data_IF_711306574261
#
_entry.id   IF_711306574261
#
_cell.length_a   1.000
_cell.length_b   1.000
_cell.length_c   1.000
_cell.angle_alpha   90.00
_cell.angle_beta   90.00
_cell.angle_gamma   90.00
#
_symmetry.space_group_name_H-M   'P 1'
#
loop_
_entity.id
_entity.type
_entity.pdbx_description
1 polymer ?
#
# COMPACT_ATOMS: atom_id res chain seq x y z
N UNK A 1 24.94 52.93 33.37
CA UNK A 1 23.95 51.42 32.91
C UNK A 1 22.86 51.43 31.65
N UNK A 2 23.76 52.47 30.45
CA UNK A 2 22.68 52.84 29.00
C UNK A 2 23.07 51.90 27.70
N UNK A 3 24.39 52.07 28.00
CA UNK A 3 25.02 51.28 26.41
C UNK A 3 24.58 49.68 26.29
N UNK A 4 25.15 49.16 27.74
CA UNK A 4 24.57 47.76 27.40
C UNK A 4 23.28 46.96 27.48
N UNK A 5 22.21 47.94 27.69
CA UNK A 5 21.23 47.88 27.21
C UNK A 5 20.68 48.73 26.07
N UNK A 6 20.93 49.29 25.33
CA UNK A 6 20.61 49.58 23.96
C UNK A 6 21.52 48.49 23.13
N UNK A 7 22.51 48.15 23.25
CA UNK A 7 23.60 47.22 22.71
C UNK A 7 22.01 45.78 22.85
N UNK A 8 21.89 45.11 24.14
CA UNK A 8 20.91 44.17 23.65
C UNK A 8 19.47 44.42 23.36
N UNK A 9 19.05 45.37 22.92
CA UNK A 9 17.70 45.29 22.66
C UNK A 9 17.65 45.13 21.11
N UNK A 10 19.14 46.24 20.16
CA UNK A 10 19.17 46.09 19.25
C UNK A 10 19.64 44.88 18.67
N UNK A 11 20.10 43.80 19.62
CA UNK A 11 20.94 42.64 19.08
C UNK A 11 19.25 41.62 18.99
N UNK A 12 18.40 41.98 20.07
CA UNK A 12 17.00 41.21 19.85
C UNK A 12 16.18 41.64 18.88
N UNK A 13 16.32 42.64 18.59
CA UNK A 13 15.45 43.42 17.01
C UNK A 13 15.88 42.87 16.36
N UNK A 14 17.17 42.43 15.91
CA UNK A 14 17.87 42.52 14.69
C UNK A 14 17.68 40.69 14.50
N UNK A 15 17.52 40.37 15.94
CA UNK A 15 17.54 38.50 15.89
C UNK A 15 15.88 38.43 15.33
N UNK A 16 14.99 39.23 15.64
CA UNK A 16 13.44 39.13 15.75
C UNK A 16 13.33 39.30 13.81
N UNK A 17 14.19 40.01 13.42
CA UNK A 17 13.93 40.50 12.05
C UNK A 17 14.76 39.88 11.35
N UNK A 18 15.61 38.69 11.28
CA UNK A 18 16.42 37.91 10.57
C UNK A 18 15.38 36.59 11.00
N UNK A 19 14.89 36.45 12.09
CA UNK A 19 14.10 35.00 12.21
C UNK A 19 12.44 34.89 11.68
N UNK A 20 12.08 36.40 11.90
CA UNK A 20 10.64 36.56 11.28
C UNK A 20 10.52 36.58 9.81
N UNK A 21 11.50 36.14 8.63
CA UNK A 21 11.02 35.82 7.17
C UNK A 21 11.33 34.12 7.31
N UNK A 22 12.28 33.43 8.67
CA UNK A 22 12.21 32.16 8.71
C UNK A 22 10.78 31.59 9.46
N UNK A 23 10.14 32.12 10.26
CA UNK A 23 8.87 31.63 10.76
C UNK A 23 7.91 31.61 10.19
N UNK A 24 7.94 32.45 8.20
CA UNK A 24 6.85 32.59 7.54
C UNK A 24 6.17 31.04 6.78
N UNK A 25 7.40 30.33 6.78
CA UNK A 25 7.17 29.25 5.59
C UNK A 25 6.88 28.20 6.41
N UNK A 26 5.81 27.99 8.04
CA UNK A 26 5.61 26.66 8.65
C UNK A 26 4.26 27.02 9.65
N UNK A 27 3.46 28.22 9.63
CA UNK A 27 2.39 28.47 10.16
C UNK A 27 1.06 27.93 9.51
N UNK A 28 0.70 26.74 10.24
CA UNK A 28 -0.77 26.53 9.46
C UNK A 28 -1.50 27.59 9.64
N UNK A 29 -1.96 28.12 7.97
CA UNK A 29 -3.13 29.09 8.18
C UNK A 29 -4.54 28.30 8.59
N UNK A 30 -4.80 27.17 9.83
CA UNK A 30 -5.78 26.82 9.65
C UNK A 30 -6.42 26.93 10.93
N UNK A 31 -7.18 27.82 11.59
CA UNK A 31 -7.56 27.71 13.27
C UNK A 31 -7.56 26.19 13.64
N UNK A 32 -7.41 25.96 14.67
CA UNK A 32 -7.24 25.10 15.68
C UNK A 32 -8.55 24.08 15.95
N UNK A 33 -9.89 24.67 15.25
CA UNK A 33 -10.86 24.40 14.86
C UNK A 33 -11.35 24.06 13.31
N UNK A 34 -10.54 23.83 12.35
CA UNK A 34 -10.99 23.73 11.30
C UNK A 34 -10.95 21.88 10.79
N UNK A 35 -12.08 21.30 10.35
CA UNK A 35 -12.05 19.77 10.21
C UNK A 35 -11.01 19.40 8.89
N UNK A 36 -10.38 18.60 9.18
CA UNK A 36 -9.10 18.12 8.50
C UNK A 36 -9.53 16.55 7.98
N UNK A 37 -9.26 16.04 6.71
CA UNK A 37 -8.90 14.74 6.07
C UNK A 37 -7.21 14.16 6.69
N UNK A 38 -7.13 13.35 7.07
CA UNK A 38 -5.65 12.61 6.91
C UNK A 38 -5.29 11.76 6.02
N UNK A 39 -4.28 12.03 5.00
CA UNK A 39 -3.84 11.31 4.53
C UNK A 39 -2.89 10.35 4.92
N UNK A 40 -2.64 9.24 5.19
CA UNK A 40 -1.63 8.28 5.81
C UNK A 40 -1.44 7.33 4.35
N UNK A 41 0.07 7.07 4.50
CA UNK A 41 0.61 6.12 3.48
C UNK A 41 1.24 4.96 3.62
N UNK A 42 0.68 3.99 2.98
CA UNK A 42 1.37 2.73 2.67
C UNK A 42 2.30 2.17 1.83
N UNK A 43 3.61 2.44 1.63
CA UNK A 43 4.53 2.43 0.51
C UNK A 43 5.15 0.80 1.18
N UNK A 44 5.63 0.05 -0.12
CA UNK A 44 6.19 -1.25 0.04
C UNK A 44 5.72 -2.71 0.52
N UNK A 45 6.23 -3.31 0.89
CA UNK A 45 5.23 -4.63 1.74
C UNK A 45 4.81 -4.41 2.70
N UNK A 46 3.45 -5.36 3.17
CA UNK A 46 2.74 -5.11 4.44
C UNK A 46 4.09 -5.88 5.70
N UNK A 47 4.75 -5.21 5.91
CA UNK A 47 5.54 -5.92 6.84
C UNK A 47 5.59 -5.69 8.00
N UNK A 48 5.55 -5.73 9.37
CA UNK A 48 5.76 -5.71 10.85
C UNK A 48 5.78 -3.96 10.76
N UNK A 49 7.12 -3.87 10.71
CA UNK A 49 7.67 -2.43 10.65
C UNK A 49 6.39 -1.52 9.67
N UNK A 50 6.18 -1.36 8.63
CA UNK A 50 5.09 -0.85 7.52
C UNK A 50 3.65 -0.34 8.26
N UNK A 51 3.54 -1.66 9.02
CA UNK A 51 1.74 -1.98 8.98
C UNK A 51 1.83 -1.29 10.23
N UNK A 52 2.58 -1.51 11.29
CA UNK A 52 2.44 -0.49 12.87
C UNK A 52 2.96 0.64 12.73
N UNK A 53 3.66 1.34 11.18
CA UNK A 53 3.30 2.45 11.42
C UNK A 53 2.11 3.20 11.24
N UNK A 54 1.45 2.43 10.21
CA UNK A 54 0.05 2.95 9.81
C UNK A 54 -0.95 2.29 10.84
N UNK A 55 -0.54 1.79 11.27
CA UNK A 55 -1.34 1.43 12.65
C UNK A 55 -1.61 2.57 13.84
N UNK A 56 -0.41 3.32 13.72
CA UNK A 56 -0.03 4.47 14.89
C UNK A 56 -1.12 5.59 13.97
N UNK A 57 -0.25 5.64 12.99
CA UNK A 57 -1.44 7.16 12.29
C UNK A 57 -2.74 6.99 12.37
N UNK A 58 -3.18 5.95 12.21
CA UNK A 58 -4.56 5.36 12.06
C UNK A 58 -5.19 5.38 13.55
N UNK A 59 -4.37 5.24 14.26
CA UNK A 59 -4.89 5.63 15.93
C UNK A 59 -4.56 6.86 16.21
N UNK A 60 -3.91 7.64 15.75
CA UNK A 60 -3.32 8.92 16.12
C UNK A 60 -4.92 9.76 15.37
N UNK A 61 -5.26 9.71 13.86
CA UNK A 61 -6.14 9.81 13.36
C UNK A 61 -7.55 9.64 14.00
N UNK A 62 -7.93 8.48 14.56
CA UNK A 62 -8.90 7.99 15.63
C UNK A 62 -9.69 8.98 17.01
N UNK A 63 -8.01 9.29 17.34
CA UNK A 63 -7.91 9.94 17.95
C UNK A 63 -7.64 11.49 18.65
N UNK A 64 -7.80 12.23 17.38
CA UNK A 64 -7.76 13.79 17.20
C UNK A 64 -9.30 14.25 16.60
N UNK A 65 -9.69 14.80 17.82
CA UNK A 65 -11.02 15.34 17.04
C UNK A 65 -10.75 16.50 15.91
N UNK A 66 -9.89 17.15 15.52
CA UNK A 66 -9.78 17.56 14.51
C UNK A 66 -9.77 17.25 13.14
N UNK A 67 -9.87 15.70 12.70
CA UNK A 67 -9.44 14.58 12.03
C UNK A 67 -10.92 14.16 11.73
N UNK A 68 -11.35 14.30 11.00
CA UNK A 68 -13.10 13.89 10.74
C UNK A 68 -13.07 12.45 9.40
N UNK A 69 -12.13 12.57 8.61
CA UNK A 69 -11.68 11.51 7.79
C UNK A 69 -10.29 10.69 7.15
N UNK A 70 -10.44 9.82 6.35
CA UNK A 70 -8.92 9.61 6.70
C UNK A 70 -8.97 8.69 5.04
N UNK A 71 -7.78 9.38 4.37
CA UNK A 71 -7.81 8.63 2.88
C UNK A 71 -6.11 7.73 2.90
N UNK A 72 -6.34 6.51 2.89
CA UNK A 72 -5.27 5.56 2.69
C UNK A 72 -4.61 5.44 1.81
N UNK A 73 -3.32 5.93 1.37
CA UNK A 73 -2.57 6.05 0.16
C UNK A 73 -1.74 4.82 -0.06
N UNK A 74 -2.09 4.02 -0.68
CA UNK A 74 -1.05 2.45 -0.64
C UNK A 74 -0.46 2.23 -2.22
N UNK A 75 0.55 1.87 -1.75
CA UNK A 75 1.50 1.07 -2.99
C UNK A 75 2.06 0.20 -2.57
N UNK A 76 1.58 -0.85 -2.29
CA UNK A 76 1.93 -2.61 -1.74
C UNK A 76 1.75 -3.74 -2.68
N UNK A 77 2.36 -4.37 -2.64
CA UNK A 77 2.95 -5.91 -3.21
C UNK A 77 1.93 -6.57 -2.40
N UNK A 78 1.67 -6.74 -1.41
CA UNK A 78 1.18 -7.79 0.07
C UNK A 78 2.22 -7.66 0.93
N UNK A 79 2.50 -9.10 1.39
CA UNK A 79 3.74 -9.51 2.63
C UNK A 79 2.82 -10.62 3.43
N UNK A 80 3.45 -10.74 4.74
CA UNK A 80 3.18 -11.53 5.46
C UNK A 80 1.72 -11.88 5.81
N UNK A 81 0.82 -12.90 6.03
CA UNK A 81 -0.55 -13.27 6.46
C UNK A 81 -0.69 -12.64 7.52
N UNK A 82 0.17 -12.89 9.23
CA UNK A 82 -0.16 -12.04 9.88
C UNK A 82 0.00 -10.22 10.22
N UNK A 83 0.77 -9.93 9.82
CA UNK A 83 0.76 -8.19 9.33
C UNK A 83 -0.16 -7.83 8.51
N UNK A 84 -0.46 -8.13 7.10
CA UNK A 84 -1.30 -8.07 6.33
C UNK A 84 -2.80 -7.99 6.78
N UNK A 85 -3.10 -9.02 8.39
CA UNK A 85 -4.78 -9.48 9.11
C UNK A 85 -4.19 -7.91 10.19
N UNK A 86 -3.24 -7.75 10.84
CA UNK A 86 -3.16 -6.66 11.80
C UNK A 86 -3.47 -5.64 10.88
N UNK A 87 -3.17 -5.19 9.50
CA UNK A 87 -3.43 -3.72 9.08
C UNK A 87 -4.96 -4.12 8.50
N UNK A 88 -5.93 -4.55 7.72
CA UNK A 88 -6.90 -5.04 7.76
C UNK A 88 -7.82 -4.84 9.04
N UNK A 89 -7.58 -4.82 10.45
CA UNK A 89 -8.07 -4.87 11.77
C UNK A 89 -7.79 -3.72 12.00
N UNK A 90 -7.11 -2.96 11.41
CA UNK A 90 -6.40 -1.47 12.03
C UNK A 90 -7.83 -0.30 11.29
N UNK A 91 -7.59 -0.80 9.79
CA UNK A 91 -8.12 -0.26 8.84
C UNK A 91 -9.92 -0.02 9.14
N UNK A 92 -10.17 -1.39 9.07
CA UNK A 92 -12.00 -1.99 9.60
C UNK A 92 -12.54 -1.28 11.26
N UNK A 93 -11.33 -0.99 12.04
CA UNK A 93 -11.69 -0.43 13.29
C UNK A 93 -11.86 1.45 12.45
N UNK A 94 -10.85 1.49 11.65
CA UNK A 94 -11.17 3.27 11.73
C UNK A 94 -12.71 3.45 10.73
N UNK A 95 -12.62 2.62 9.92
CA UNK A 95 -14.02 2.49 8.90
C UNK A 95 -15.06 2.48 9.72
N UNK A 96 -14.83 2.10 11.22
CA UNK A 96 -16.39 1.81 11.90
C UNK A 96 -16.76 2.97 12.64
N UNK A 97 -15.50 3.93 12.76
CA UNK A 97 -15.39 5.36 13.66
C UNK A 97 -15.75 6.27 12.64
N UNK A 98 -15.06 6.64 11.57
CA UNK A 98 -15.18 7.39 10.93
C UNK A 98 -14.82 7.17 9.62
N UNK A 99 -14.79 7.92 8.31
CA UNK A 99 -14.96 7.65 6.69
C UNK A 99 -13.13 7.24 6.48
N UNK A 100 -13.20 6.15 5.73
CA UNK A 100 -12.01 5.95 5.33
C UNK A 100 -11.96 5.77 3.67
N UNK A 101 -11.46 6.57 2.26
CA UNK A 101 -11.27 5.90 1.29
C UNK A 101 -9.79 5.14 0.74
N UNK A 102 -9.41 4.40 0.49
CA UNK A 102 -8.07 4.09 -0.25
C UNK A 102 -8.00 4.73 -1.61
N UNK A 103 -6.64 4.77 -1.58
CA UNK A 103 -6.39 5.27 -2.92
C UNK A 103 -5.09 4.50 -2.89
N UNK A 104 -5.11 3.85 -4.36
CA UNK A 104 -3.90 2.89 -5.05
C UNK A 104 -3.38 3.52 -5.36
N UNK A 105 -2.50 4.09 -5.19
CA UNK A 105 -1.07 5.25 -6.17
C UNK A 105 -0.49 4.25 -7.21
N UNK A 106 -0.45 2.80 -6.43
CA UNK A 106 0.50 2.04 -7.71
C UNK A 106 -0.59 0.87 -7.98
N UNK A 107 0.10 0.37 -6.63
CA UNK A 107 -0.72 -1.54 -6.63
C UNK A 107 -1.41 -1.75 -5.11
N UNK A 108 -2.35 -2.10 -4.95
CA UNK A 108 -2.67 -3.02 -3.68
C UNK A 108 -3.05 -4.60 -4.07
N UNK A 109 -2.07 -5.60 -3.50
CA UNK A 109 -2.27 -6.90 -4.04
C UNK A 109 -2.26 -7.36 -3.32
N UNK A 110 -2.15 -8.70 -3.26
CA UNK A 110 -2.63 -9.64 -1.86
C UNK A 110 -2.86 -9.37 -0.25
N UNK A 111 -1.91 -8.80 0.33
CA UNK A 111 -1.94 -8.02 1.82
C UNK A 111 -2.35 -6.50 1.61
N UNK A 112 -1.57 -6.08 0.87
CA UNK A 112 -2.11 -4.79 0.48
C UNK A 112 -3.67 -4.25 0.40
N UNK A 113 -4.13 -5.61 -0.69
CA UNK A 113 -5.87 -5.49 -1.25
C UNK A 113 -6.49 -5.76 0.52
N UNK A 114 -6.01 -7.28 1.28
CA UNK A 114 -6.97 -7.48 2.52
C UNK A 114 -6.78 -6.52 2.98
N UNK A 115 -5.43 -5.47 3.62
CA UNK A 115 -5.95 -4.37 4.24
C UNK A 115 -6.80 -3.46 4.19
N UNK A 116 -7.13 -2.98 2.87
CA UNK A 116 -7.86 -1.78 2.28
C UNK A 116 -9.22 -2.42 2.04
N UNK A 117 -9.46 -3.82 1.97
CA UNK A 117 -11.04 -4.15 1.36
C UNK A 117 -11.87 -3.11 2.54
N UNK A 118 -12.22 -3.13 3.83
CA UNK A 118 -12.96 -2.46 4.48
C UNK A 118 -13.33 -0.71 4.27
N UNK A 119 -12.36 -0.02 3.69
CA UNK A 119 -12.58 0.84 3.45
C UNK A 119 -14.23 1.59 2.75
N UNK A 120 -14.39 2.60 2.97
CA UNK A 120 -15.86 2.61 2.30
C UNK A 120 -15.78 2.89 0.91
N UNK A 121 -14.64 3.30 0.46
CA UNK A 121 -14.46 3.39 -1.04
C UNK A 121 -13.29 3.30 -1.57
N UNK A 122 -12.52 2.45 -2.34
CA UNK A 122 -11.33 2.02 -3.13
C UNK A 122 -11.44 3.15 -4.78
N UNK A 123 -10.46 4.20 -4.32
CA UNK A 123 -9.97 4.75 -5.21
C UNK A 123 -8.99 4.37 -6.37
N UNK A 124 -8.86 3.98 -7.58
CA UNK A 124 -7.81 3.11 -8.76
C UNK A 124 -7.46 4.48 -9.52
N UNK A 125 -5.92 4.57 -10.15
CA UNK A 125 -5.90 5.23 -11.10
C UNK A 125 -6.12 4.23 -12.69
N UNK A 126 -6.29 4.16 -13.88
CA UNK A 126 -6.29 3.06 -14.92
C UNK A 126 -5.13 2.60 -15.04
N UNK A 127 -4.54 2.42 -14.58
CA UNK A 127 -2.81 2.24 -14.36
C UNK A 127 -2.40 1.13 -13.35
N UNK A 128 -3.17 1.66 -12.28
CA UNK A 128 -3.78 1.18 -10.88
C UNK A 128 -3.94 -0.68 -10.52
N UNK A 129 -3.32 -1.18 -9.84
CA UNK A 129 -3.35 -2.54 -10.18
C UNK A 129 -3.75 -3.38 -8.61
N UNK A 130 -4.85 -3.93 -8.82
CA UNK A 130 -5.18 -4.67 -7.42
C UNK A 130 -6.03 -5.85 -7.21
N UNK A 131 -5.83 -6.67 -6.40
CA UNK A 131 -6.59 -8.37 -6.01
C UNK A 131 -5.40 -9.08 -5.82
N UNK A 132 -4.90 -9.91 -6.43
CA UNK A 132 -3.83 -10.81 -5.96
C UNK A 132 -4.14 -11.54 -4.39
N UNK A 133 -6.16 -11.86 -4.67
CA UNK A 133 -6.49 -12.71 -3.92
C UNK A 133 -6.04 -14.25 -3.21
N UNK A 134 -4.96 -13.99 -2.38
CA UNK A 134 -4.66 -15.57 -2.47
C UNK A 134 -3.57 -15.71 -1.18
N UNK A 135 -3.01 -16.97 -1.13
CA UNK A 135 -1.88 -17.41 -0.08
C UNK A 135 -0.52 -18.06 -0.84
N UNK A 136 0.53 -18.04 -0.55
CA UNK A 136 1.41 -18.83 -1.20
C UNK A 136 2.48 -18.92 -0.05
N UNK A 137 3.23 -20.01 -0.40
CA UNK A 137 4.13 -20.59 0.35
C UNK A 137 5.25 -21.04 -0.69
N UNK A 138 6.03 -19.96 0.13
CA UNK A 138 7.63 -20.17 -1.10
C UNK A 138 8.62 -21.11 -0.71
N UNK A 139 9.03 -21.98 -0.48
CA UNK A 139 9.65 -23.20 0.23
C UNK A 139 10.53 -23.82 -0.87
N UNK A 140 11.39 -24.26 -0.89
CA UNK A 140 12.26 -25.26 -1.73
C UNK A 140 11.51 -26.97 -1.69
N UNK A 141 10.73 -27.71 -2.05
CA UNK A 141 10.22 -28.85 -1.87
C UNK A 141 10.54 -29.45 -1.11
N UNK A 142 12.05 -29.97 -1.32
CA UNK A 142 12.73 -30.85 -0.59
C UNK A 142 13.50 -30.68 1.06
N UNK A 143 13.26 -29.01 1.05
CA UNK A 143 13.44 -28.85 2.71
C UNK A 143 11.95 -29.58 3.57
N UNK A 144 11.09 -29.10 2.79
CA UNK A 144 9.86 -29.31 3.05
C UNK A 144 9.43 -30.89 3.96
N UNK A 145 9.94 -31.76 2.54
CA UNK A 145 10.48 -32.94 2.79
C UNK A 145 11.58 -33.33 4.01
N UNK A 146 12.66 -32.78 4.26
CA UNK A 146 14.02 -33.29 4.77
C UNK A 146 13.16 -32.90 6.12
N UNK A 147 12.25 -31.93 6.18
CA UNK A 147 11.93 -31.60 8.05
C UNK A 147 10.53 -32.40 8.47
N UNK A 148 9.98 -32.78 7.38
CA UNK A 148 8.69 -33.84 7.50
C UNK A 148 9.15 -35.55 7.78
N UNK A 149 10.67 -35.67 6.84
CA UNK A 149 11.55 -36.63 7.71
C UNK A 149 12.14 -36.35 9.14
N UNK A 150 12.69 -35.44 9.57
CA UNK A 150 13.11 -35.15 10.45
C UNK A 150 12.37 -34.96 12.04
N UNK A 151 11.03 -34.69 11.47
CA UNK A 151 10.32 -34.94 12.50
C UNK A 151 9.84 -35.93 13.00
N UNK A 152 10.07 -37.44 12.73
CA UNK A 152 10.50 -38.17 13.31
C UNK A 152 11.16 -38.88 14.85
N UNK A 153 11.93 -37.54 14.70
CA UNK A 153 13.46 -37.22 15.67
C UNK A 153 13.01 -36.45 16.49
N UNK A 154 11.54 -35.82 17.03
CA UNK A 154 11.39 -35.21 17.95
C UNK A 154 10.77 -36.08 19.39
N UNK A 155 11.01 -35.66 20.66
CA UNK A 155 10.36 -35.98 22.12
C UNK A 155 9.33 -34.88 22.04
N UNK A 156 8.26 -34.87 21.77
CA UNK A 156 7.38 -33.49 21.81
C UNK A 156 6.04 -33.69 23.23
N UNK A 157 5.68 -32.28 23.57
CA UNK A 157 4.52 -32.76 24.26
C UNK A 157 2.96 -32.88 24.01
N UNK A 158 3.16 -33.18 22.46
CA UNK A 158 1.34 -33.63 21.70
C UNK A 158 1.85 -33.61 20.55
N UNK A 159 0.91 -34.40 19.52
CA UNK A 159 1.14 -35.28 18.64
C UNK A 159 1.42 -33.82 17.46
N UNK A 160 0.55 -33.31 17.71
CA UNK A 160 0.51 -32.04 16.58
C UNK A 160 1.70 -30.54 16.61
N UNK A 161 2.58 -31.02 17.58
CA UNK A 161 3.85 -30.60 18.11
C UNK A 161 4.79 -29.79 16.81
N UNK A 162 4.60 -28.80 16.15
CA UNK A 162 6.10 -28.54 15.31
C UNK A 162 6.49 -29.97 14.37
N UNK A 163 5.40 -30.35 13.48
CA UNK A 163 5.01 -31.10 12.49
C UNK A 163 4.86 -29.84 11.32
N UNK A 164 5.53 -30.37 10.42
CA UNK A 164 5.64 -29.50 9.12
C UNK A 164 5.37 -30.93 7.87
N UNK A 165 4.52 -30.46 7.09
CA UNK A 165 4.16 -31.68 5.70
C UNK A 165 3.57 -30.97 4.96
N UNK A 166 3.61 -31.33 3.88
CA UNK A 166 2.99 -31.01 1.97
C UNK A 166 1.30 -30.71 2.65
N UNK A 167 1.05 -31.75 3.22
CA UNK A 167 -0.42 -31.31 3.09
C UNK A 167 -0.92 -30.89 4.39
N UNK A 168 -0.60 -30.30 5.66
CA UNK A 168 -0.53 -29.72 6.31
C UNK A 168 -0.55 -28.47 5.98
N UNK A 169 0.57 -28.41 5.13
CA UNK A 169 0.85 -26.97 5.12
C UNK A 169 -0.03 -26.30 3.72
N UNK A 170 -0.71 -26.93 2.55
CA UNK A 170 -1.98 -26.90 1.77
C UNK A 170 -3.01 -26.92 2.83
N UNK A 171 -3.48 -27.88 3.80
CA UNK A 171 -4.75 -27.32 4.53
C UNK A 171 -4.57 -25.93 5.00
N UNK A 172 -3.47 -25.65 5.81
CA UNK A 172 -3.56 -24.18 6.02
C UNK A 172 -3.25 -23.00 5.05
N UNK A 173 -2.77 -23.08 3.76
CA UNK A 173 -2.82 -22.21 2.80
C UNK A 173 -4.57 -22.06 1.94
N UNK A 174 -5.28 -23.33 2.32
CA UNK A 174 -6.29 -23.32 1.71
C UNK A 174 -7.12 -22.74 2.87
N UNK A 175 -7.05 -22.93 4.10
CA UNK A 175 -8.01 -22.29 5.01
C UNK A 175 -7.64 -20.93 4.99
N UNK A 176 -6.49 -20.17 4.77
CA UNK A 176 -6.22 -18.87 4.80
C UNK A 176 -7.12 -17.95 3.67
N UNK A 177 -6.47 -19.19 2.50
CA UNK A 177 -7.26 -18.22 1.26
C UNK A 177 -8.80 -18.18 1.59
N UNK A 178 -9.62 -19.41 2.17
CA UNK A 178 -11.00 -19.31 2.61
C UNK A 178 -11.32 -17.86 3.31
N UNK A 179 -10.20 -17.69 4.33
CA UNK A 179 -10.47 -16.40 5.12
C UNK A 179 -10.21 -15.28 4.61
N UNK A 180 -9.46 -15.13 3.29
CA UNK A 180 -9.37 -13.67 2.53
C UNK A 180 -10.48 -13.69 1.52
N UNK A 181 -10.99 -14.85 0.69
CA UNK A 181 -11.76 -14.61 -0.24
C UNK A 181 -13.16 -13.91 0.78
N UNK A 182 -13.76 -14.89 1.81
CA UNK A 182 -14.35 -14.31 3.17
C UNK A 182 -14.26 -13.04 2.82
N UNK A 183 -13.46 -12.47 3.58
CA UNK A 183 -13.12 -10.85 3.97
C UNK A 183 -13.36 -10.07 2.61
N UNK A 184 -13.48 -10.23 1.55
CA UNK A 184 -13.16 -9.38 0.26
C UNK A 184 -14.50 -9.38 0.35
N UNK A 185 -15.57 -10.84 -0.04
CA UNK A 185 -16.73 -11.10 0.13
C UNK A 185 -17.53 -10.62 1.10
N UNK A 186 -17.43 -10.49 2.26
CA UNK A 186 -18.16 -9.24 3.14
C UNK A 186 -18.13 -8.13 3.02
N UNK A 187 -17.23 -7.64 2.40
CA UNK A 187 -17.02 -6.20 2.51
C UNK A 187 -17.81 -5.26 0.79
N UNK A 188 -17.15 -6.25 -0.44
CA UNK A 188 -17.50 -6.15 -1.46
C UNK A 188 -18.51 -6.85 -2.02
N UNK A 189 -19.14 -7.74 -1.90
CA UNK A 189 -19.65 -8.90 -2.16
C UNK A 189 -20.72 -8.58 -3.07
N UNK A 190 -21.20 -7.30 -2.43
CA UNK A 190 -22.44 -6.40 -2.64
C UNK A 190 -21.67 -5.79 -4.36
N UNK A 191 -20.92 -5.31 -4.30
CA UNK A 191 -20.70 -4.88 -5.61
C UNK A 191 -19.75 -5.06 -6.72
N UNK A 192 -19.17 -6.74 -6.31
CA UNK A 192 -18.66 -7.58 -7.16
C UNK A 192 -19.18 -8.06 -8.61
N UNK A 193 -19.09 -7.90 -9.50
CA UNK A 193 -19.67 -8.68 -10.54
C UNK A 193 -19.06 -9.52 -11.20
N UNK A 194 -18.48 -10.26 -10.19
CA UNK A 194 -17.43 -11.78 -10.66
C UNK A 194 -17.75 -12.38 -9.48
N UNK A 195 -18.05 -13.82 -9.65
CA UNK A 195 -18.36 -14.83 -8.89
C UNK A 195 -17.46 -15.13 -7.75
N UNK A 196 -17.69 -15.94 -6.67
CA UNK A 196 -17.01 -15.91 -5.91
C UNK A 196 -15.50 -17.29 -5.94
N UNK A 197 -16.09 -18.06 -7.05
CA UNK A 197 -14.86 -18.61 -7.83
C UNK A 197 -13.64 -17.74 -8.19
N UNK A 198 -14.27 -16.86 -8.90
CA UNK A 198 -12.94 -16.08 -9.56
C UNK A 198 -12.35 -15.39 -9.11
N UNK A 199 -13.41 -14.50 -8.17
CA UNK A 199 -12.16 -13.52 -6.71
C UNK A 199 -11.07 -15.04 -6.09
N UNK A 200 -11.58 -15.96 -6.03
CA UNK A 200 -10.96 -16.91 -5.35
C UNK A 200 -9.15 -17.42 -6.43
N UNK A 201 -9.34 -17.13 -7.34
CA UNK A 201 -8.35 -17.53 -8.34
C UNK A 201 -7.04 -16.77 -8.52
N UNK A 202 -7.07 -15.88 -7.54
CA UNK A 202 -5.65 -14.93 -7.20
C UNK A 202 -5.47 -14.21 -8.33
N UNK A 203 -6.31 -13.81 -9.15
CA UNK A 203 -6.28 -12.83 -10.45
C UNK A 203 -5.68 -11.04 -9.77
N UNK A 204 -5.08 -10.46 -10.99
CA UNK A 204 -4.92 -9.00 -10.67
C UNK A 204 -6.02 -8.36 -11.29
N UNK A 205 -6.38 -7.31 -11.42
CA UNK A 205 -6.73 -6.58 -12.27
C UNK A 205 -6.55 -4.86 -12.30
N UNK A 206 -6.05 -4.70 -13.45
CA UNK A 206 -5.77 -3.04 -14.00
C UNK A 206 -7.11 -2.51 -13.31
N UNK A 207 -7.28 -0.66 -12.90
CA UNK A 207 -7.78 -0.09 -12.31
C UNK A 207 -9.32 -0.19 -13.26
N UNK A 208 -9.14 -0.06 -14.52
CA UNK A 208 -10.15 0.48 -15.15
C UNK A 208 -11.01 -0.97 -15.41
N UNK A 209 -10.49 -1.56 -14.87
CA UNK A 209 -11.09 -3.56 -14.78
C UNK A 209 -11.66 -3.79 -13.78
N UNK A 210 -10.52 -3.54 -12.44
CA UNK A 210 -11.22 -3.35 -11.22
C UNK A 210 -12.42 -2.70 -10.68
N UNK A 211 -12.50 -1.42 -11.69
CA UNK A 211 -13.84 -0.66 -11.19
C UNK A 211 -14.96 -1.46 -11.93
N UNK A 212 -15.02 -1.83 -13.59
CA UNK A 212 -15.67 -2.96 -13.85
C UNK A 212 -15.99 -4.28 -13.14
N UNK A 213 -15.34 -4.29 -12.41
CA UNK A 213 -15.64 -5.84 -12.39
C UNK A 213 -15.75 -5.85 -10.08
N UNK A 214 -15.84 -4.59 -9.81
CA UNK A 214 -16.04 -4.32 -7.97
C UNK A 214 -15.12 -4.26 -7.36
N UNK A 215 -13.72 -4.79 -7.78
CA UNK A 215 -12.63 -4.81 -7.00
C UNK A 215 -12.46 -3.03 -6.59
N UNK A 216 -12.48 -2.23 -7.19
CA UNK A 216 -12.30 -0.62 -6.87
C UNK A 216 -13.82 -0.23 -7.39
N UNK A 217 -13.58 1.23 -6.60
CA UNK A 217 -15.20 2.06 -7.00
C UNK A 217 -14.96 2.96 -7.94
N UNK A 218 -14.04 3.36 -7.86
CA UNK A 218 -14.12 4.74 -8.76
C UNK A 218 -12.14 4.92 -9.37
N UNK A 219 -12.83 5.42 -10.96
CA UNK A 219 -10.90 5.91 -10.99
C UNK A 219 -10.93 7.44 -10.82
N UNK A 220 -9.95 7.60 -10.65
CA UNK A 220 -9.15 8.97 -10.20
C UNK A 220 -8.08 9.23 -9.49
N UNK A 221 -7.43 10.05 -8.74
CA UNK A 221 -6.09 10.26 -8.12
C UNK A 221 -6.07 10.89 -6.34
N UNK A 222 -5.64 11.26 -5.86
CA UNK A 222 -5.38 11.52 -4.70
C UNK A 222 -5.83 12.50 -3.89
N UNK A 223 -6.33 13.68 -5.07
CA UNK A 223 -7.02 14.86 -4.44
C UNK A 223 -8.69 14.07 -4.57
N UNK A 224 -9.25 13.42 -5.67
CA UNK A 224 -10.54 12.70 -5.49
C UNK A 224 -10.83 12.12 -4.47
N UNK A 225 -9.89 11.12 -3.94
CA UNK A 225 -9.77 10.34 -2.64
C UNK A 225 -9.77 11.38 -1.57
N UNK A 226 -9.21 12.29 -1.59
CA UNK A 226 -9.68 13.37 -0.29
C UNK A 226 -11.11 14.06 -0.44
N UNK A 227 -11.11 14.47 -1.42
CA UNK A 227 -12.77 14.76 -1.93
C UNK A 227 -13.91 13.77 -1.17
N UNK A 228 -13.44 12.50 -1.62
CA UNK A 228 -14.38 11.52 -1.24
C UNK A 228 -14.86 11.54 0.21
N UNK A 229 -13.52 11.23 0.81
CA UNK A 229 -13.43 11.20 2.33
C UNK A 229 -14.15 12.27 2.95
N UNK A 230 -14.01 13.37 2.51
CA UNK A 230 -14.72 14.59 3.16
C UNK A 230 -15.96 14.69 2.77
N UNK A 231 -16.58 13.98 1.42
CA UNK A 231 -17.88 14.24 1.18
C UNK A 231 -18.68 13.03 2.11
N UNK A 232 -17.68 11.85 2.19
CA UNK A 232 -18.20 10.82 3.39
C UNK A 232 -18.75 11.53 4.67
N UNK A 233 -17.76 12.58 5.53
CA UNK A 233 -17.49 12.51 7.07
C UNK A 233 -18.85 13.65 6.62
N UNK A 234 -19.72 13.43 7.90
CA UNK A 234 -20.90 14.35 7.95
C UNK A 234 -20.40 15.33 8.98
N UNK A 235 -18.76 15.78 9.29
CA UNK A 235 -18.82 16.63 9.97
C UNK A 235 -17.58 17.41 9.55
N UNK A 236 -17.80 17.56 7.85
CA UNK A 236 -17.23 18.37 7.01
C UNK A 236 -18.29 18.87 5.86
N UNK A 237 -18.13 20.42 5.98
CA UNK A 237 -19.67 21.14 5.45
C UNK A 237 -18.93 21.55 4.13
N UNK A 238 -18.60 20.90 3.07
CA UNK A 238 -18.41 21.36 1.22
C UNK A 238 -17.08 21.42 1.47
N UNK A 239 -15.98 22.42 0.80
CA UNK A 239 -14.91 22.46 0.43
C UNK A 239 -13.89 23.15 1.41
N UNK A 240 -14.34 23.32 2.78
CA UNK A 240 -14.07 23.99 4.04
C UNK A 240 -13.15 22.49 4.52
N UNK A 241 -11.74 21.91 4.56
CA UNK A 241 -11.37 21.16 5.44
C UNK A 241 -9.85 21.41 4.91
N UNK A 242 -9.07 21.25 5.74
CA UNK A 242 -7.49 20.69 5.96
C UNK A 242 -7.04 19.57 5.34
N UNK A 243 -5.96 19.56 4.95
CA UNK A 243 -5.10 18.24 4.37
C UNK A 243 -4.08 18.28 5.11
N UNK A 244 -4.21 16.75 5.94
CA UNK A 244 -2.78 16.58 7.23
C UNK A 244 -2.13 14.98 6.19
N UNK A 245 -0.68 15.02 6.08
CA UNK A 245 -0.23 14.45 5.60
C UNK A 245 0.37 13.47 6.31
N UNK A 246 0.08 12.27 7.42
CA UNK A 246 0.73 11.48 7.97
C UNK A 246 2.05 10.31 7.45
N UNK A 247 3.09 10.27 7.65
CA UNK A 247 3.84 9.67 6.96
C UNK A 247 5.22 9.14 7.36
N UNK A 248 5.18 7.47 8.25
CA UNK A 248 6.39 7.40 8.45
C UNK A 248 7.12 7.37 6.61
N UNK A 249 8.65 7.66 6.71
CA UNK A 249 9.44 7.79 5.75
C UNK A 249 10.00 5.54 6.20
N UNK A 250 9.44 4.88 4.96
CA UNK A 250 9.16 3.80 4.98
C UNK A 250 10.79 3.25 3.88
N UNK A 251 10.97 2.38 3.91
CA UNK A 251 11.95 1.65 2.78
C UNK A 251 11.60 1.35 1.80
N UNK A 252 11.64 1.60 0.49
CA UNK A 252 11.62 0.62 -0.48
C UNK A 252 11.64 -0.62 -0.88
N UNK A 253 10.72 -1.64 -0.24
CA UNK A 253 10.86 -3.11 -0.35
C UNK A 253 10.33 -3.10 -1.64
N UNK A 254 11.32 -3.13 -2.40
CA UNK A 254 10.55 -3.82 -3.84
C UNK A 254 10.50 -5.76 -4.02
N UNK A 255 10.01 -6.07 -3.42
CA UNK A 255 9.76 -7.78 -3.52
C UNK A 255 9.76 -8.34 -4.56
N UNK A 256 10.99 -7.96 -5.64
CA UNK A 256 10.74 -8.69 -7.01
C UNK A 256 10.30 -10.34 -6.78
N UNK A 257 9.88 -11.52 -7.33
CA UNK A 257 9.53 -12.90 -6.90
C UNK A 257 10.90 -13.58 -8.11
N UNK A 258 11.83 -14.00 -7.08
CA UNK A 258 12.56 -14.49 -7.12
C UNK A 258 12.53 -16.23 -8.14
N UNK A 259 12.70 -17.20 -9.39
CA UNK A 259 12.85 -17.83 -9.73
C UNK A 259 14.16 -18.66 -8.72
N UNK A 260 13.90 -19.75 -8.35
CA UNK A 260 14.93 -20.36 -7.22
C UNK A 260 16.11 -20.49 -8.21
N UNK A 261 17.45 -20.06 -7.46
CA UNK A 261 19.11 -19.81 -7.87
C UNK A 261 19.10 -18.68 -8.59
N UNK A 262 18.26 -17.70 -8.36
CA UNK A 262 18.95 -16.22 -8.52
C UNK A 262 19.95 -15.47 -7.45
N UNK A 263 20.60 -15.48 -8.07
CA UNK A 263 21.48 -14.48 -6.56
C UNK A 263 21.48 -12.62 -7.37
N UNK A 264 21.14 -12.53 -6.09
CA UNK A 264 21.17 -10.66 -5.93
C UNK A 264 22.06 -9.71 -5.69
N UNK A 265 22.31 -9.19 -6.91
CA UNK A 265 23.77 -8.13 -7.28
C UNK A 265 23.31 -6.74 -6.70
N UNK A 266 23.74 -5.94 -5.77
CA UNK A 266 23.61 -4.44 -5.71
C UNK A 266 23.86 -4.00 -6.32
N UNK A 267 23.23 -3.04 -7.32
CA UNK A 267 23.84 -1.76 -8.46
C UNK A 267 24.47 -0.56 -7.41
N UNK A 268 24.85 -0.32 -8.86
CA UNK A 268 25.82 1.70 -7.67
C UNK A 268 24.36 2.35 -7.83
N UNK A 269 23.18 2.12 -8.13
CA UNK A 269 22.06 3.19 -7.99
C UNK A 269 20.73 2.43 -7.27
N UNK A 270 21.02 1.82 -6.58
CA UNK A 270 19.95 1.18 -5.70
C UNK A 270 19.27 0.08 -6.48
N UNK A 271 19.34 0.16 -7.47
CA UNK A 271 18.98 -1.28 -8.09
C UNK A 271 19.79 -2.98 -8.15
N UNK A 272 18.69 -3.38 -7.75
CA UNK A 272 18.95 -4.70 -7.10
C UNK A 272 19.01 -5.97 -8.85
N UNK A 273 20.00 -6.30 -9.13
CA UNK A 273 19.68 -7.43 -10.18
C UNK A 273 19.52 -8.70 -9.60
N UNK A 274 18.97 -9.41 -10.86
CA UNK A 274 18.58 -11.04 -10.38
C UNK A 274 19.00 -11.46 -12.04
N UNK A 275 20.32 -12.49 -11.39
CA UNK A 275 20.75 -13.28 -12.38
C UNK A 275 20.64 -14.54 -12.01
N UNK A 276 20.01 -15.19 -13.45
CA UNK A 276 19.72 -16.56 -13.39
C UNK A 276 20.38 -17.76 -14.46
N UNK A 277 20.81 -18.72 -13.71
CA UNK A 277 21.83 -19.58 -13.79
C UNK A 277 21.85 -20.38 -14.92
N UNK A 278 20.23 -20.11 -15.88
CA UNK A 278 20.53 -20.79 -17.28
C UNK A 278 21.28 -19.69 -18.42
N UNK A 279 21.32 -18.49 -18.30
CA UNK A 279 21.71 -17.29 -19.14
C UNK A 279 22.64 -17.63 -19.65
N UNK A 280 23.45 -18.06 -20.28
CA UNK A 280 24.64 -17.64 -21.12
C UNK A 280 24.62 -17.21 -22.47
N UNK A 281 23.41 -16.35 -22.48
CA UNK A 281 23.51 -15.48 -23.15
C UNK A 281 22.53 -14.29 -22.42
N UNK A 282 23.61 -12.85 -21.81
CA UNK A 282 22.96 -11.83 -21.21
C UNK A 282 22.14 -10.97 -22.58
N UNK A 283 20.94 -11.63 -22.58
CA UNK A 283 20.02 -10.82 -23.75
C UNK A 283 18.76 -10.17 -22.68
N UNK A 284 19.14 -8.82 -22.23
CA UNK A 284 17.93 -8.17 -21.14
C UNK A 284 16.75 -8.45 -21.84
N UNK A 285 15.66 -9.04 -21.56
CA UNK A 285 14.22 -8.79 -21.59
C UNK A 285 13.69 -7.85 -20.45
N UNK A 286 13.72 -6.31 -21.49
CA UNK A 286 13.41 -5.50 -20.33
C UNK A 286 11.42 -5.81 -19.89
N UNK A 287 11.33 -4.95 -18.89
CA UNK A 287 10.46 -5.62 -18.20
C UNK A 287 8.97 -4.74 -19.19
N UNK A 288 7.97 -5.23 -19.60
CA UNK A 288 7.24 -4.76 -20.21
C UNK A 288 6.70 -3.46 -19.69
N UNK A 289 7.09 -2.24 -20.70
CA UNK A 289 6.97 -0.89 -19.87
C UNK A 289 5.63 -0.78 -20.91
N UNK A 290 4.66 -0.37 -19.74
CA UNK A 290 3.57 0.43 -20.86
C UNK A 290 3.48 1.49 -20.85
N UNK A 291 4.15 2.23 -21.87
CA UNK A 291 4.27 3.75 -22.24
C UNK A 291 2.77 4.05 -22.88
N UNK A 292 2.34 5.01 -21.94
CA UNK A 292 1.19 6.00 -22.40
C UNK A 292 1.60 6.67 -23.68
N UNK A 293 1.63 6.45 -24.82
CA UNK A 293 2.03 7.57 -26.12
C UNK A 293 0.62 8.44 -25.70
N UNK A 294 0.93 9.78 -25.51
CA UNK A 294 -0.13 11.04 -25.45
C UNK A 294 1.02 11.64 -26.86
N UNK A 295 0.36 11.34 -27.73
CA UNK A 295 0.20 12.65 -29.17
C UNK A 295 -1.16 12.83 -29.52
N UNK A 296 -1.43 14.20 -29.61
CA UNK A 296 -2.31 14.81 -31.06
C UNK A 296 -1.63 14.36 -32.41
N UNK A 297 -2.31 13.10 -33.15
CA UNK A 297 -1.74 13.36 -34.38
C UNK A 297 -1.43 14.06 -35.23
N UNK A 298 -0.88 14.53 -35.45
CA UNK A 298 -0.22 15.46 -37.04
C UNK A 298 -0.90 15.32 -38.05
N UNK A 299 -1.81 15.77 -38.54
CA UNK A 299 -1.92 15.11 -39.73
C UNK A 299 -0.37 14.92 -41.09
N UNK A 300 -0.18 13.92 -41.29
CA UNK A 300 0.85 13.38 -42.25
C UNK A 300 1.20 12.06 -42.68
N UNK A 301 0.98 11.52 -43.88
CA UNK A 301 0.95 10.62 -44.24
C UNK A 301 2.38 9.48 -44.00
N UNK A 302 2.96 9.69 -43.02
CA UNK A 302 3.98 8.85 -42.73
C UNK A 302 4.67 8.46 -41.45
N UNK A 303 3.66 7.62 -40.72
CA UNK A 303 3.73 6.39 -39.51
C UNK A 303 4.45 5.42 -40.16
N UNK A 304 6.22 4.89 -40.06
CA UNK A 304 6.14 3.74 -40.26
C UNK A 304 5.70 2.85 -38.55
N UNK A 305 5.07 1.78 -39.07
CA UNK A 305 5.01 1.44 -37.63
C UNK A 305 6.27 -0.14 -37.64
N UNK A 306 6.97 0.45 -37.00
CA UNK A 306 8.52 -0.68 -36.32
C UNK A 306 7.66 -1.90 -36.02
N UNK A 307 7.24 -3.01 -35.94
CA UNK A 307 7.50 -3.77 -35.28
C UNK A 307 8.81 -4.94 -34.65
N UNK A 308 9.44 -4.98 -33.90
CA UNK A 308 10.00 -6.25 -33.64
C UNK A 308 9.49 -7.26 -33.77
N UNK A 309 10.25 -7.91 -34.71
CA UNK A 309 10.16 -9.13 -34.34
C UNK A 309 10.51 -10.29 -33.23
#
# INVERSE_FOLDING_TARGET
>A
MTASYVIAVTLALVIAAIFAPVIWNGVPSGGDDDPSVAVITLRGGTTDANVNAVKQDLREARTNESIEAVVLRVDSPGGPVDASEEFYLAVNRTASEMPVVAYVEGTAASGGYYGITPADEIVVKPSSTVGSIGVIVQAPLSLIEEVEQQGETFVRSGPDKAQISKDGLREDIEVLQRSFVGTVMRHRGNDLDIPREEVANGGTYLGAEATQNGFADRIGDTELAIERAATLSDDIDGDQYDVVYQGSGGAELNVIVLPAGAETVQGANNVTYLVHPDDSETTFREPVKYYAVWGIPAEDNNATVIRND
#
